data_IF_241738311959
#
_entry.id   IF_241738311959
#
_cell.length_a   1.000
_cell.length_b   1.000
_cell.length_c   1.000
_cell.angle_alpha   90.00
_cell.angle_beta   90.00
_cell.angle_gamma   90.00
#
_symmetry.space_group_name_H-M   'P 1'
#
loop_
_entity.id
_entity.type
_entity.pdbx_description
1 polymer ?
#
# COMPACT_ATOMS: atom_id res chain seq x y z
N UNK A 1 26.25 -27.11 43.23
CA UNK A 1 24.99 -27.68 41.86
C UNK A 1 25.17 -26.87 41.02
N UNK A 2 25.43 -26.90 39.62
CA UNK A 2 25.80 -25.98 38.48
C UNK A 2 24.64 -26.20 38.10
N UNK A 3 23.14 -24.73 37.77
CA UNK A 3 22.08 -25.38 36.95
C UNK A 3 22.32 -24.34 35.84
N UNK A 4 22.97 -24.93 35.47
CA UNK A 4 22.84 -24.06 33.57
C UNK A 4 21.29 -24.18 32.80
N UNK A 5 20.44 -22.72 32.22
CA UNK A 5 19.53 -22.97 31.83
C UNK A 5 19.60 -22.45 30.30
N UNK A 6 19.25 -23.46 29.25
CA UNK A 6 19.50 -23.07 28.12
C UNK A 6 18.76 -22.07 27.60
N UNK A 7 19.49 -21.04 27.18
CA UNK A 7 19.50 -19.21 26.49
C UNK A 7 18.46 -19.33 25.46
N UNK A 8 16.92 -19.48 25.82
CA UNK A 8 16.07 -18.64 24.52
C UNK A 8 16.72 -17.59 23.61
N UNK A 9 17.59 -18.15 23.04
CA UNK A 9 18.15 -16.77 22.03
C UNK A 9 17.52 -17.59 20.23
N UNK A 10 16.22 -17.59 20.32
CA UNK A 10 15.82 -17.58 19.19
C UNK A 10 14.10 -16.84 19.10
N UNK A 11 14.00 -15.76 18.48
CA UNK A 11 13.00 -15.19 18.75
C UNK A 11 12.64 -13.30 18.16
N UNK A 12 13.81 -12.87 18.42
CA UNK A 12 14.41 -11.59 18.03
C UNK A 12 15.07 -11.23 17.02
N UNK A 13 15.18 -12.00 16.15
CA UNK A 13 15.70 -11.73 14.84
C UNK A 13 14.84 -11.68 13.80
N UNK A 14 13.95 -12.30 14.18
CA UNK A 14 12.69 -12.29 12.71
C UNK A 14 11.96 -10.73 12.46
N UNK A 15 11.33 -9.90 13.42
CA UNK A 15 11.19 -9.03 13.49
C UNK A 15 12.08 -8.00 12.93
N UNK A 16 13.15 -7.56 13.55
CA UNK A 16 14.62 -7.08 12.55
C UNK A 16 14.45 -7.77 10.94
N UNK A 17 14.75 -8.74 10.37
CA UNK A 17 15.19 -9.32 9.58
C UNK A 17 13.52 -8.69 8.55
N UNK A 18 12.64 -9.05 8.80
CA UNK A 18 11.35 -8.21 8.42
C UNK A 18 11.84 -7.00 7.84
N UNK A 19 11.59 -5.99 9.04
CA UNK A 19 11.99 -4.64 9.13
C UNK A 19 13.40 -4.50 7.80
N UNK A 20 14.17 -4.88 7.69
CA UNK A 20 15.19 -4.90 7.00
C UNK A 20 15.17 -4.93 5.49
N UNK A 21 13.88 -6.32 5.31
CA UNK A 21 13.71 -6.41 4.09
C UNK A 21 12.51 -5.34 3.78
N UNK A 22 11.46 -5.09 4.71
CA UNK A 22 10.97 -3.87 4.21
C UNK A 22 11.39 -2.56 3.77
N UNK A 23 12.99 -2.10 4.67
CA UNK A 23 13.86 -0.98 3.75
C UNK A 23 14.77 -1.42 2.55
N UNK A 24 14.40 -2.56 2.45
CA UNK A 24 15.13 -2.99 1.04
C UNK A 24 14.57 -3.17 -0.32
N UNK A 25 12.94 -3.35 -0.04
CA UNK A 25 12.27 -3.36 -1.56
C UNK A 25 11.18 -1.72 -1.39
N UNK A 26 11.73 -1.05 -2.00
CA UNK A 26 11.47 0.43 -1.95
C UNK A 26 9.97 -0.18 -3.15
N UNK A 27 9.14 0.66 -1.86
CA UNK A 27 7.89 0.84 -2.83
C UNK A 27 7.95 2.22 -3.66
N UNK A 28 7.04 1.64 -4.68
CA UNK A 28 6.72 2.00 -6.20
C UNK A 28 5.40 2.66 -6.41
N UNK A 29 5.08 4.15 -6.23
CA UNK A 29 3.56 4.55 -6.14
C UNK A 29 3.29 4.38 -7.65
N UNK A 30 2.15 3.17 -7.71
CA UNK A 30 1.59 3.24 -8.62
C UNK A 30 0.26 3.92 -9.52
N UNK A 31 -0.59 4.12 -8.29
CA UNK A 31 -1.48 4.85 -8.06
C UNK A 31 -2.28 5.54 -7.40
N UNK A 32 -3.18 6.78 -7.22
CA UNK A 32 -3.28 7.37 -5.93
C UNK A 32 -4.29 8.10 -6.36
N UNK A 33 -5.48 8.64 -5.51
CA UNK A 33 -7.11 9.25 -5.59
C UNK A 33 -7.81 8.66 -4.69
N UNK A 34 -9.22 9.29 -5.46
CA UNK A 34 -10.07 8.52 -4.28
C UNK A 34 -11.28 7.83 -5.32
N UNK A 35 -11.06 6.50 -4.59
CA UNK A 35 -11.69 4.88 -5.41
C UNK A 35 -13.04 5.32 -5.46
N UNK A 36 -13.52 4.64 -6.15
CA UNK A 36 -15.27 4.11 -6.39
C UNK A 36 -16.04 3.98 -4.71
N UNK A 37 -16.61 4.62 -4.46
CA UNK A 37 -17.45 4.87 -3.01
C UNK A 37 -16.28 4.93 -2.20
N UNK A 38 -15.35 5.67 -2.25
CA UNK A 38 -14.50 5.72 -0.52
C UNK A 38 -14.44 7.57 -0.74
N UNK A 39 -14.66 8.04 0.72
CA UNK A 39 -14.26 9.17 0.51
C UNK A 39 -12.99 9.52 1.29
N UNK A 40 -12.16 8.69 1.42
CA UNK A 40 -10.64 8.60 2.06
C UNK A 40 -9.74 8.47 0.38
N UNK A 41 -8.93 9.03 0.43
CA UNK A 41 -7.44 9.61 -0.31
C UNK A 41 -6.80 7.88 -0.34
N UNK A 42 -6.30 7.30 -1.37
CA UNK A 42 -5.49 6.34 -1.64
C UNK A 42 -4.95 5.80 -2.16
N UNK A 43 -3.27 5.60 -1.92
CA UNK A 43 -2.00 5.25 -2.41
C UNK A 43 -1.76 3.76 -2.56
N UNK A 44 -1.68 3.39 -3.88
CA UNK A 44 -1.50 1.47 -4.57
C UNK A 44 0.11 2.10 -4.55
N UNK A 45 0.58 0.69 -3.68
CA UNK A 45 1.92 0.89 -4.31
C UNK A 45 2.58 -0.53 -5.17
N UNK A 46 3.52 -0.48 -5.21
CA UNK A 46 3.86 -1.74 -5.79
C UNK A 46 5.43 -2.46 -5.19
N UNK A 47 5.76 -2.95 -5.04
CA UNK A 47 6.95 -3.32 -4.66
C UNK A 47 7.65 -4.75 -5.52
N UNK A 48 8.85 -4.23 -6.32
CA UNK A 48 9.20 -5.16 -7.47
C UNK A 48 10.38 -6.50 -6.80
N UNK A 49 10.93 -6.03 -5.95
CA UNK A 49 11.75 -7.43 -5.35
C UNK A 49 10.84 -8.25 -4.91
N UNK A 50 9.69 -8.19 -4.35
CA UNK A 50 8.96 -8.97 -3.63
C UNK A 50 7.81 -9.50 -4.26
N UNK A 51 7.29 -8.80 -5.74
CA UNK A 51 6.06 -8.73 -6.29
C UNK A 51 4.85 -8.51 -5.44
N UNK A 52 5.06 -7.87 -4.42
CA UNK A 52 4.02 -7.28 -3.64
C UNK A 52 2.83 -6.20 -3.94
N UNK A 53 1.75 -6.10 -3.41
CA UNK A 53 0.59 -4.77 -3.45
C UNK A 53 1.11 -4.09 -1.87
N UNK A 54 0.71 -2.81 -1.94
CA UNK A 54 0.56 -2.61 -0.32
C UNK A 54 -0.38 -1.15 -0.59
N UNK A 55 -1.29 -0.76 0.17
CA UNK A 55 -2.28 0.03 -0.02
C UNK A 55 -2.00 1.08 1.33
N UNK A 56 -1.86 2.48 1.35
CA UNK A 56 -2.13 3.39 2.25
C UNK A 56 -2.97 4.50 2.12
N UNK A 57 -4.12 4.67 3.30
CA UNK A 57 -5.30 5.07 3.05
C UNK A 57 -4.83 6.53 3.93
N UNK A 58 -5.74 8.00 3.31
CA UNK A 58 -5.19 9.13 4.05
C UNK A 58 -6.52 9.34 4.78
N UNK A 59 -6.92 9.28 5.68
CA UNK A 59 -8.34 9.80 6.03
C UNK A 59 -8.27 10.86 6.99
N UNK A 60 -7.05 11.43 7.31
CA UNK A 60 -6.94 12.88 7.60
C UNK A 60 -8.44 13.71 7.59
N UNK A 61 -8.33 14.71 8.32
CA UNK A 61 -9.12 15.88 8.62
C UNK A 61 -8.59 16.50 7.25
N UNK A 62 -9.30 17.18 6.05
CA UNK A 62 -8.57 18.05 4.80
C UNK A 62 -8.19 16.87 4.02
N UNK A 63 -7.90 15.59 3.93
CA UNK A 63 -7.38 14.94 2.85
C UNK A 63 -9.03 14.08 2.44
N UNK A 64 -9.93 14.44 2.80
CA UNK A 64 -11.26 13.68 1.99
C UNK A 64 -11.69 14.36 1.07
N UNK A 65 -12.43 13.31 0.05
CA UNK A 65 -12.87 13.78 -1.07
C UNK A 65 -13.52 15.32 -1.24
N UNK A 66 -13.21 15.69 -2.18
CA UNK A 66 -14.07 17.28 -2.34
C UNK A 66 -15.41 17.24 -2.45
N UNK A 67 -16.28 17.94 -1.90
CA UNK A 67 -17.68 17.99 -1.77
C UNK A 67 -18.10 18.28 -3.43
N UNK A 68 -17.49 19.06 -4.27
CA UNK A 68 -17.54 19.72 -5.61
C UNK A 68 -17.14 18.39 -6.34
N UNK A 69 -16.51 17.34 -6.21
CA UNK A 69 -16.38 16.10 -7.14
C UNK A 69 -17.30 15.49 -6.68
N UNK A 70 -18.87 15.80 -6.92
CA UNK A 70 -20.07 15.34 -5.98
C UNK A 70 -20.41 14.04 -6.67
N UNK A 71 -19.56 13.07 -7.16
CA UNK A 71 -20.71 11.78 -7.28
C UNK A 71 -18.88 11.30 -6.68
N UNK A 72 -19.67 10.11 -5.64
CA UNK A 72 -18.81 9.06 -4.93
C UNK A 72 -18.97 7.70 -5.69
N UNK A 73 -19.54 7.75 -6.84
CA UNK A 73 -19.27 6.26 -7.88
C UNK A 73 -18.54 6.18 -8.59
N UNK A 74 -17.88 7.72 -8.84
CA UNK A 74 -16.72 7.71 -9.60
C UNK A 74 -15.87 7.74 -8.90
N UNK A 75 -14.67 7.19 -9.88
CA UNK A 75 -13.61 6.82 -9.86
C UNK A 75 -12.83 7.42 -10.24
N UNK A 76 -11.68 8.13 -9.14
CA UNK A 76 -10.73 9.13 -9.59
C UNK A 76 -9.58 8.88 -8.78
N UNK A 77 -9.09 7.81 -9.26
CA UNK A 77 -7.47 7.30 -8.85
C UNK A 77 -7.04 7.09 -10.14
N UNK A 78 -5.87 8.08 -10.26
CA UNK A 78 -5.17 8.14 -11.30
C UNK A 78 -3.66 7.27 -11.30
N UNK A 79 -2.74 7.21 -12.60
CA UNK A 79 -1.58 6.70 -12.50
C UNK A 79 -0.09 8.06 -12.03
N UNK A 80 -0.03 7.70 -11.12
CA UNK A 80 1.29 8.57 -10.65
C UNK A 80 2.97 7.80 -11.79
N UNK A 81 2.85 8.50 -12.66
CA UNK A 81 4.31 8.47 -14.06
C UNK A 81 5.37 9.65 -13.49
N UNK A 82 5.80 10.30 -12.34
CA UNK A 82 6.31 10.78 -11.81
C UNK A 82 7.42 9.77 -10.34
N UNK A 83 7.20 8.81 -10.49
CA UNK A 83 7.35 7.83 -9.15
C UNK A 83 8.51 6.42 -9.59
N UNK A 84 8.16 6.23 -10.82
CA UNK A 84 9.19 5.95 -11.71
C UNK A 84 8.41 3.95 -11.84
N UNK A 85 7.01 3.79 -11.61
CA UNK A 85 6.44 2.94 -12.50
C UNK A 85 6.13 2.78 -13.94
N UNK A 86 6.13 1.54 -13.97
CA UNK A 86 6.19 1.42 -15.61
C UNK A 86 5.05 1.38 -15.67
N UNK A 87 4.65 1.51 -16.97
CA UNK A 87 3.17 1.23 -18.12
C UNK A 87 2.86 0.10 -17.70
N UNK A 88 3.06 -1.20 -17.50
CA UNK A 88 2.77 -2.54 -17.19
C UNK A 88 2.80 -2.63 -16.12
N UNK A 89 3.11 -1.84 -15.00
CA UNK A 89 2.87 -1.66 -13.46
C UNK A 89 1.59 -1.20 -13.30
N UNK A 90 1.25 -0.01 -14.18
CA UNK A 90 0.45 0.78 -14.18
C UNK A 90 -1.30 -0.53 -14.43
N UNK A 91 -1.31 -0.60 -15.45
CA UNK A 91 -2.26 -1.68 -15.78
C UNK A 91 -2.55 -2.77 -15.29
N UNK A 92 -1.68 -3.01 -14.48
CA UNK A 92 -2.01 -4.07 -13.14
C UNK A 92 -2.52 -3.48 -12.20
N UNK A 93 -1.74 -2.37 -11.53
CA UNK A 93 -2.86 -1.81 -11.08
C UNK A 93 -4.19 -1.50 -10.88
N UNK A 94 -4.58 -0.99 -12.42
CA UNK A 94 -5.87 -0.63 -12.96
C UNK A 94 -6.29 -1.85 -12.95
N UNK A 95 -6.13 -3.13 -13.33
CA UNK A 95 -6.73 -3.99 -13.43
C UNK A 95 -7.20 -4.53 -12.09
N UNK A 96 -5.88 -4.71 -10.85
CA UNK A 96 -6.06 -5.25 -9.22
C UNK A 96 -7.19 -3.86 -8.53
N UNK A 97 -7.42 -3.06 -8.83
CA UNK A 97 -8.30 -2.07 -8.96
C UNK A 97 -9.57 -2.06 -8.90
N UNK A 98 -9.88 -2.62 -10.51
CA UNK A 98 -11.27 -3.35 -10.70
C UNK A 98 -11.76 -4.71 -10.19
N UNK A 99 -10.77 -4.98 -9.77
CA UNK A 99 -11.03 -6.95 -9.36
C UNK A 99 -11.29 -6.16 -7.58
N UNK A 100 -10.65 -5.67 -7.17
CA UNK A 100 -10.94 -5.65 -5.61
C UNK A 100 -12.25 -5.32 -5.29
N UNK A 101 -12.48 -3.59 -6.31
CA UNK A 101 -13.75 -2.93 -5.86
C UNK A 101 -13.48 -2.56 -4.25
N UNK A 102 -12.49 -1.49 -4.23
CA UNK A 102 -12.33 -0.85 -2.81
C UNK A 102 -13.46 -0.32 -2.27
N UNK A 103 -14.06 -0.43 -0.92
CA UNK A 103 -14.87 -0.10 -0.28
C UNK A 103 -14.76 0.46 1.00
N UNK A 104 -15.12 1.18 1.62
CA UNK A 104 -14.95 2.15 2.78
C UNK A 104 -16.19 1.14 3.96
N UNK A 105 -15.51 0.60 5.48
CA UNK A 105 -15.45 -0.29 5.69
C UNK A 105 -16.48 0.29 7.19
#
# INVERSE_FOLDING_TARGET
MHKTYPGQAFTLFEPLLLRLAAITDPKIEVLSGYPAHCSAWLTIYYQRKSGKWSYEWYDRAGCRRPAALSDAMTCLMHEVSDRGATQQEHQLAQRLLAETGFMEA
#
